data_IF_365812230396
#
_entry.id   IF_365812230396
#
_cell.length_a   1.000
_cell.length_b   1.000
_cell.length_c   1.000
_cell.angle_alpha   90.00
_cell.angle_beta   90.00
_cell.angle_gamma   90.00
#
_symmetry.space_group_name_H-M   'P 1'
#
loop_
_entity.id
_entity.type
_entity.pdbx_description
1 polymer ?
#
# COMPACT_ATOMS: atom_id res chain seq x y z
N UNK A 1 60.84 -2.70 -54.10
CA UNK A 1 60.30 -1.95 -53.05
C UNK A 1 60.20 -0.11 -52.51
N UNK A 2 58.84 -0.15 -51.73
CA UNK A 2 58.15 -0.49 -51.39
C UNK A 2 56.43 0.00 -51.55
N UNK A 3 55.44 -0.86 -51.32
CA UNK A 3 54.40 -0.45 -51.54
C UNK A 3 53.67 0.31 -50.75
N UNK A 4 52.25 1.27 -51.79
CA UNK A 4 51.53 2.03 -51.08
C UNK A 4 50.46 1.00 -50.15
N UNK A 5 50.01 2.24 -48.82
CA UNK A 5 49.04 1.44 -47.99
C UNK A 5 47.79 2.49 -47.75
N UNK A 6 46.94 1.52 -48.06
CA UNK A 6 45.44 2.20 -48.61
C UNK A 6 44.97 2.19 -46.50
N UNK A 7 44.29 3.42 -46.98
CA UNK A 7 43.47 3.96 -45.79
C UNK A 7 42.18 3.15 -45.32
N UNK A 8 41.83 3.14 -44.25
CA UNK A 8 40.63 2.26 -43.40
C UNK A 8 40.24 3.15 -42.47
N UNK A 9 39.46 3.78 -42.76
CA UNK A 9 38.42 4.77 -41.53
C UNK A 9 37.23 3.25 -40.72
N UNK A 10 37.99 2.97 -39.83
CA UNK A 10 37.48 2.74 -38.80
C UNK A 10 35.38 3.05 -38.69
N UNK A 11 34.50 2.95 -39.18
CA UNK A 11 33.55 3.56 -38.88
C UNK A 11 33.24 2.75 -36.72
N UNK A 12 32.81 3.92 -36.15
CA UNK A 12 32.28 3.20 -35.06
C UNK A 12 31.06 3.52 -35.25
N UNK A 13 30.32 2.42 -35.58
CA UNK A 13 28.67 2.11 -34.71
C UNK A 13 28.73 2.10 -33.46
N UNK A 14 27.62 2.95 -33.41
CA UNK A 14 27.35 3.17 -31.79
C UNK A 14 26.09 2.24 -31.64
N UNK A 15 26.92 1.02 -30.90
CA UNK A 15 25.81 0.15 -30.43
C UNK A 15 24.61 1.03 -29.21
N UNK A 16 22.89 0.91 -30.03
CA UNK A 16 22.31 1.42 -29.10
C UNK A 16 21.99 0.56 -28.10
N UNK A 17 22.40 0.27 -26.57
CA UNK A 17 21.70 -0.48 -25.88
C UNK A 17 20.73 0.15 -25.54
N UNK A 18 19.43 -0.52 -26.19
CA UNK A 18 18.01 -0.41 -26.15
C UNK A 18 17.86 -1.03 -24.97
N UNK A 19 17.81 -0.13 -23.43
CA UNK A 19 17.31 -0.41 -22.37
C UNK A 19 15.56 -0.90 -22.53
N UNK A 20 15.99 -2.22 -22.93
CA UNK A 20 14.70 -3.28 -22.50
C UNK A 20 13.90 -2.79 -21.29
N UNK A 21 13.28 -1.83 -21.66
CA UNK A 21 12.26 -1.65 -20.32
C UNK A 21 11.64 -2.84 -20.66
N UNK A 22 11.24 -3.32 -19.02
CA UNK A 22 10.94 -4.87 -18.50
C UNK A 22 9.24 -3.91 -18.00
N UNK A 23 8.54 -4.19 -19.35
CA UNK A 23 6.67 -3.90 -19.22
C UNK A 23 6.86 -4.93 -17.98
N UNK A 24 6.44 -4.73 -16.78
CA UNK A 24 5.70 -5.72 -16.19
C UNK A 24 4.49 -5.10 -16.26
N UNK A 25 3.55 -5.84 -16.72
CA UNK A 25 2.12 -5.55 -17.30
C UNK A 25 1.66 -5.33 -16.28
N UNK A 26 -0.05 -4.12 -16.45
CA UNK A 26 -0.61 -3.95 -15.37
C UNK A 26 -1.21 -5.22 -14.70
N UNK A 27 -0.70 -5.16 -12.94
CA UNK A 27 -1.46 -5.37 -12.27
C UNK A 27 -2.45 -4.98 -11.56
N UNK A 28 -4.11 -5.90 -11.38
CA UNK A 28 -4.81 -5.70 -10.85
C UNK A 28 -4.93 -6.41 -9.41
N UNK A 29 -5.38 -5.68 -8.58
CA UNK A 29 -6.40 -5.96 -7.18
C UNK A 29 -7.76 -6.17 -7.31
N UNK A 30 -8.06 -7.37 -6.09
CA UNK A 30 -9.48 -8.02 -5.35
C UNK A 30 -9.20 -7.54 -4.11
N UNK A 31 -11.01 -7.63 -3.71
CA UNK A 31 -10.96 -7.22 -2.11
C UNK A 31 -10.27 -8.90 -1.39
N UNK A 32 -9.81 -7.89 -0.54
CA UNK A 32 -9.02 -9.61 0.04
C UNK A 32 -10.01 -10.38 0.72
N UNK A 33 -10.50 -11.45 1.13
CA UNK A 33 -11.43 -12.33 2.11
C UNK A 33 -10.90 -11.42 3.50
N UNK A 34 -12.40 -11.69 4.42
CA UNK A 34 -11.98 -11.53 6.03
C UNK A 34 -11.72 -13.15 6.37
N UNK A 35 -10.88 -13.08 7.42
CA UNK A 35 -10.41 -14.78 7.94
C UNK A 35 -11.67 -14.86 9.08
N UNK A 36 -12.71 -13.84 9.22
CA UNK A 36 -13.81 -13.89 10.02
C UNK A 36 -15.35 -13.55 9.92
N UNK A 37 -16.48 -13.79 10.19
CA UNK A 37 -17.64 -13.12 10.00
C UNK A 37 -17.75 -11.49 10.16
N UNK A 38 -18.90 -11.19 9.57
CA UNK A 38 -19.09 -9.48 9.81
C UNK A 38 -19.34 -9.10 11.08
N UNK A 39 -19.74 -9.82 11.91
CA UNK A 39 -20.55 -10.19 13.08
C UNK A 39 -19.46 -10.42 14.63
N UNK A 40 -18.24 -11.18 14.08
CA UNK A 40 -17.33 -11.31 14.94
C UNK A 40 -16.72 -10.66 15.78
N UNK A 41 -16.57 -9.76 15.62
CA UNK A 41 -16.44 -8.58 16.20
C UNK A 41 -17.10 -8.07 17.00
N UNK A 42 -18.66 -7.95 17.47
CA UNK A 42 -19.45 -7.96 18.24
C UNK A 42 -18.97 -7.93 19.83
N UNK A 43 -19.19 -7.02 20.68
CA UNK A 43 -20.00 -5.84 20.34
C UNK A 43 -19.12 -4.76 20.31
N UNK A 44 -17.49 -4.63 19.73
CA UNK A 44 -16.70 -3.92 19.54
C UNK A 44 -17.26 -3.12 18.87
N UNK A 45 -17.62 -3.61 17.33
CA UNK A 45 -17.55 -3.23 16.43
C UNK A 45 -19.22 -4.23 15.76
N UNK A 46 -19.94 -3.40 14.81
CA UNK A 46 -21.20 -4.13 14.77
C UNK A 46 -20.91 -4.49 12.87
N UNK A 47 -21.60 -6.21 13.14
CA UNK A 47 -22.14 -6.76 11.95
C UNK A 47 -21.90 -6.10 10.39
N UNK A 48 -22.74 -4.86 10.69
CA UNK A 48 -23.58 -3.76 9.86
C UNK A 48 -22.16 -2.81 9.32
N UNK A 49 -21.65 -2.37 10.14
CA UNK A 49 -20.79 -1.39 10.08
C UNK A 49 -19.36 -2.39 9.23
N UNK A 50 -19.38 -3.45 10.12
CA UNK A 50 -17.92 -5.18 8.89
C UNK A 50 -18.55 -4.66 7.89
N UNK A 51 -19.86 -5.30 7.46
CA UNK A 51 -20.58 -5.43 5.89
C UNK A 51 -20.55 -4.56 5.19
N UNK A 52 -21.11 -3.39 5.24
CA UNK A 52 -20.37 -1.93 4.88
C UNK A 52 -19.41 -1.77 4.42
N UNK A 53 -18.54 -1.58 5.70
CA UNK A 53 -17.31 -0.81 5.39
C UNK A 53 -16.36 -1.51 4.23
N UNK A 54 -16.48 -3.39 4.45
CA UNK A 54 -15.89 -3.82 3.52
C UNK A 54 -16.02 -3.95 2.36
N UNK A 55 -17.74 -4.15 2.08
CA UNK A 55 -18.53 -4.97 0.53
C UNK A 55 -18.45 -2.94 0.04
N UNK A 56 -18.60 -1.94 0.78
CA UNK A 56 -18.80 -0.63 -0.25
C UNK A 56 -17.74 0.03 0.12
N UNK A 57 -16.91 0.65 1.10
CA UNK A 57 -16.01 1.27 1.22
C UNK A 57 -15.06 0.55 0.55
N UNK A 58 -14.46 -0.69 1.02
CA UNK A 58 -13.16 -1.30 0.54
C UNK A 58 -13.04 -1.63 -0.45
N UNK A 59 -14.36 -2.09 -1.26
CA UNK A 59 -14.59 -2.93 -2.71
C UNK A 59 -14.58 -1.24 -3.65
N UNK A 60 -14.86 0.16 -3.11
CA UNK A 60 -14.72 1.19 -4.26
C UNK A 60 -13.28 1.52 -4.34
N UNK A 61 -12.61 1.94 -3.25
CA UNK A 61 -11.22 1.76 -3.32
C UNK A 61 -10.59 0.50 -4.54
N UNK A 62 -10.41 -0.58 -4.52
CA UNK A 62 -10.20 -1.32 -4.98
C UNK A 62 -10.37 -1.38 -6.60
N UNK A 63 -11.89 -1.06 -6.96
CA UNK A 63 -11.97 -0.61 -7.86
C UNK A 63 -11.62 -0.04 -8.56
N UNK A 64 -11.47 1.64 -8.28
CA UNK A 64 -11.15 2.53 -8.71
C UNK A 64 -9.34 2.87 -8.90
N UNK A 65 -8.86 1.94 -7.87
CA UNK A 65 -7.70 1.50 -7.92
C UNK A 65 -7.36 1.40 -9.40
N UNK A 66 -8.08 -0.08 -9.52
CA UNK A 66 -7.76 -0.71 -10.71
C UNK A 66 -7.92 0.12 -11.73
N UNK A 67 -8.75 1.08 -11.78
CA UNK A 67 -9.29 2.20 -12.69
C UNK A 67 -8.10 2.81 -13.17
N UNK A 68 -7.39 3.77 -11.89
CA UNK A 68 -6.36 4.58 -11.96
C UNK A 68 -5.21 3.98 -12.90
N UNK A 69 -4.82 2.28 -12.58
CA UNK A 69 -3.87 1.73 -13.05
C UNK A 69 -3.82 1.68 -14.54
N UNK A 70 -4.87 1.54 -14.95
CA UNK A 70 -5.51 1.54 -16.76
C UNK A 70 -4.63 2.26 -17.19
N UNK A 71 -5.61 3.74 -16.17
CA UNK A 71 -5.34 4.78 -17.19
C UNK A 71 -3.81 5.41 -16.94
N UNK A 72 -3.25 5.08 -16.08
CA UNK A 72 -1.59 5.55 -15.77
C UNK A 72 -0.86 4.45 -16.90
N UNK A 73 -1.17 3.32 -16.95
CA UNK A 73 -0.59 2.52 -17.64
C UNK A 73 -0.79 2.92 -19.21
N UNK A 74 -1.87 3.55 -19.86
CA UNK A 74 -2.30 4.14 -20.73
C UNK A 74 -1.88 5.04 -21.44
N UNK A 75 -1.41 6.27 -19.97
CA UNK A 75 -0.57 7.40 -20.18
C UNK A 75 0.33 7.27 -20.06
N UNK A 76 1.77 6.43 -19.55
CA UNK A 76 3.00 6.13 -19.82
C UNK A 76 3.15 5.97 -20.62
N UNK A 77 2.43 4.46 -21.67
CA UNK A 77 3.20 4.18 -23.13
C UNK A 77 2.60 4.86 -23.92
N UNK A 78 1.67 5.88 -23.94
CA UNK A 78 1.43 6.84 -24.78
C UNK A 78 2.48 8.10 -24.41
N UNK A 79 3.54 7.91 -23.05
CA UNK A 79 4.64 9.31 -22.97
C UNK A 79 3.72 10.41 -22.57
N UNK A 80 2.59 10.52 -22.13
CA UNK A 80 1.61 11.61 -21.49
C UNK A 80 1.90 11.79 -19.86
N UNK A 81 2.90 12.57 -20.12
CA UNK A 81 3.70 12.80 -18.51
C UNK A 81 2.68 13.67 -18.05
N UNK A 82 1.84 14.51 -18.55
CA UNK A 82 0.97 15.60 -18.05
C UNK A 82 -0.13 14.60 -17.17
N UNK A 83 -0.65 13.67 -18.09
CA UNK A 83 -2.10 12.39 -17.32
C UNK A 83 -1.42 11.84 -16.18
N UNK A 84 0.06 11.61 -16.42
CA UNK A 84 0.74 10.98 -15.45
C UNK A 84 0.23 11.16 -14.07
N UNK A 85 1.13 12.50 -13.90
CA UNK A 85 1.04 13.26 -12.99
C UNK A 85 -0.49 13.56 -11.92
N UNK A 86 -1.30 13.86 -13.24
CA UNK A 86 -2.90 14.09 -13.00
C UNK A 86 -3.35 12.56 -11.43
N UNK A 87 -3.02 12.03 -12.28
CA UNK A 87 -3.85 10.47 -11.93
C UNK A 87 -2.92 9.84 -10.96
N UNK A 88 -1.60 11.13 -9.91
CA UNK A 88 -1.40 10.53 -8.95
C UNK A 88 -2.31 10.60 -7.81
N UNK A 89 -3.37 12.04 -7.96
CA UNK A 89 -4.18 12.12 -6.57
C UNK A 89 -5.36 10.78 -6.62
N UNK A 90 -5.45 10.18 -7.42
CA UNK A 90 -6.75 8.93 -7.52
C UNK A 90 -5.92 7.64 -7.15
N UNK A 91 -4.49 7.57 -7.66
CA UNK A 91 -3.55 6.22 -7.29
C UNK A 91 -3.41 6.52 -6.19
N UNK A 92 -3.49 7.89 -4.94
CA UNK A 92 -2.54 8.10 -3.72
C UNK A 92 -4.09 7.92 -3.02
N UNK A 93 -4.50 7.55 -3.54
CA UNK A 93 -6.53 8.00 -2.74
C UNK A 93 -6.91 6.61 -2.21
N UNK A 94 -7.16 5.74 -4.11
CA UNK A 94 -7.61 5.05 -3.66
C UNK A 94 -6.62 3.51 -3.94
N UNK A 95 -5.35 3.53 -3.94
CA UNK A 95 -4.60 2.84 -3.56
C UNK A 95 -4.03 2.80 -1.96
N UNK A 96 -3.89 4.08 -1.80
CA UNK A 96 -3.79 4.31 -0.35
C UNK A 96 -4.88 3.50 0.64
N UNK A 97 -6.29 3.77 0.74
CA UNK A 97 -7.37 3.21 1.11
C UNK A 97 -7.81 1.74 0.80
N UNK A 98 -6.83 1.06 -0.29
CA UNK A 98 -6.89 -0.41 -0.53
C UNK A 98 -5.87 -0.69 0.70
N UNK A 99 -4.76 -0.50 0.74
CA UNK A 99 -3.48 -1.02 1.58
C UNK A 99 -3.75 -0.54 3.29
N UNK A 100 -4.80 0.73 3.47
CA UNK A 100 -4.90 0.76 4.37
C UNK A 100 -6.37 -0.29 5.52
N UNK A 101 -7.36 -0.67 4.77
CA UNK A 101 -8.25 -1.11 5.27
C UNK A 101 -7.59 -2.77 4.57
N UNK A 102 -6.65 -3.22 3.78
CA UNK A 102 -6.09 -4.60 4.02
C UNK A 102 -5.43 -4.73 5.54
N UNK A 103 -4.48 -3.76 5.80
CA UNK A 103 -4.23 -3.74 7.05
C UNK A 103 -5.53 -3.85 8.02
N UNK A 104 -5.89 -2.83 8.33
CA UNK A 104 -7.47 -2.77 9.02
C UNK A 104 -7.79 -4.15 9.38
N UNK A 105 -8.41 -4.96 8.44
CA UNK A 105 -8.95 -6.62 8.22
C UNK A 105 -7.96 -7.69 9.15
N UNK A 106 -6.29 -7.02 8.94
CA UNK A 106 -5.80 -8.49 9.42
C UNK A 106 -5.00 -8.08 10.62
N UNK A 107 -4.90 -6.86 11.40
CA UNK A 107 -4.68 -6.58 12.64
C UNK A 107 -6.26 -6.53 13.76
N UNK A 108 -7.40 -6.45 13.31
CA UNK A 108 -8.62 -7.06 13.75
C UNK A 108 -8.52 -8.92 14.38
N UNK A 109 -9.03 -9.70 14.95
CA UNK A 109 -9.39 -10.52 15.15
C UNK A 109 -10.67 -10.83 16.50
N UNK A 110 -11.39 -11.43 15.98
CA UNK A 110 -12.45 -11.98 17.20
C UNK A 110 -11.99 -11.98 18.74
N UNK A 111 -12.48 -11.81 20.08
CA UNK A 111 -12.07 -11.81 20.78
C UNK A 111 -11.64 -13.68 21.98
N UNK A 112 -12.09 -14.21 20.91
CA UNK A 112 -12.62 -15.37 20.90
C UNK A 112 -10.67 -16.27 20.62
N UNK A 113 -10.59 -15.44 19.49
CA UNK A 113 -9.13 -15.99 18.25
C UNK A 113 -7.98 -15.22 19.16
N UNK A 114 -8.30 -14.16 19.87
CA UNK A 114 -6.84 -13.63 20.84
C UNK A 114 -7.19 -11.88 20.37
N UNK A 115 -8.60 -11.79 19.48
CA UNK A 115 -8.25 -10.14 19.77
C UNK A 115 -8.39 -9.67 21.27
N UNK A 116 -7.58 -8.61 21.13
CA UNK A 116 -7.46 -7.73 22.51
C UNK A 116 -6.41 -8.38 23.54
N UNK A 117 -5.36 -9.19 23.08
CA UNK A 117 -4.51 -9.98 23.83
C UNK A 117 -3.42 -9.03 23.77
N UNK A 118 -2.26 -8.90 24.66
CA UNK A 118 -1.40 -8.03 24.99
C UNK A 118 -0.28 -9.02 24.11
N UNK A 119 0.05 -8.06 23.19
CA UNK A 119 1.53 -8.60 22.24
C UNK A 119 2.33 -9.16 23.21
N UNK A 120 3.13 -10.29 22.75
CA UNK A 120 4.50 -10.87 23.65
C UNK A 120 5.65 -10.93 22.36
N UNK A 121 6.49 -11.79 23.43
CA UNK A 121 7.92 -11.22 22.41
C UNK A 121 8.90 -10.03 21.97
N UNK A 122 9.17 -9.81 20.83
CA UNK A 122 9.86 -8.83 20.59
C UNK A 122 9.00 -7.84 20.59
N UNK A 123 7.63 -8.04 20.13
CA UNK A 123 6.74 -6.29 19.97
C UNK A 123 6.54 -5.77 21.55
N UNK A 124 6.25 -6.83 22.28
CA UNK A 124 5.69 -6.35 23.54
C UNK A 124 6.66 -6.05 24.65
N UNK A 125 7.99 -6.41 24.70
CA UNK A 125 8.93 -5.94 24.79
C UNK A 125 9.92 -4.29 24.24
N UNK A 126 9.50 -4.11 22.72
CA UNK A 126 9.68 -2.84 22.33
C UNK A 126 8.81 -2.05 22.66
N UNK A 127 7.20 -2.43 22.70
CA UNK A 127 6.14 -1.22 23.49
C UNK A 127 6.64 -1.56 24.95
N UNK A 128 7.18 -2.05 25.76
CA UNK A 128 7.45 -1.37 27.18
C UNK A 128 8.63 -0.37 27.13
N UNK A 129 9.43 -0.68 25.95
CA UNK A 129 10.98 0.16 26.13
C UNK A 129 10.65 1.58 25.34
N UNK A 130 9.96 1.39 24.44
CA UNK A 130 9.50 2.85 23.90
C UNK A 130 8.38 3.49 24.13
N UNK A 131 7.78 2.95 25.27
CA UNK A 131 5.93 3.38 25.74
C UNK A 131 6.02 3.67 27.04
N UNK A 132 7.00 2.88 27.84
CA UNK A 132 6.72 2.60 28.84
C UNK A 132 5.86 1.25 29.21
N UNK A 133 4.42 1.33 28.95
CA UNK A 133 4.01 -0.17 28.70
C UNK A 133 2.71 -0.10 27.68
N UNK A 134 1.64 -1.04 27.41
CA UNK A 134 0.90 -1.36 26.45
C UNK A 134 -0.02 -0.38 26.92
N UNK A 135 -0.53 -0.18 28.17
CA UNK A 135 -1.85 1.23 28.24
C UNK A 135 -1.45 2.50 28.04
N UNK A 136 -0.54 2.59 28.60
CA UNK A 136 0.56 3.94 28.27
C UNK A 136 0.55 4.31 26.22
N UNK A 137 0.88 3.18 26.25
CA UNK A 137 0.48 3.22 24.26
C UNK A 137 -0.59 2.94 24.24
N UNK A 138 -1.24 2.52 24.38
CA UNK A 138 -3.52 2.60 24.04
C UNK A 138 -3.36 4.08 24.44
N UNK A 139 -3.16 4.93 25.53
CA UNK A 139 -3.55 6.09 25.82
C UNK A 139 -3.52 6.86 24.90
N UNK A 140 -1.91 6.70 24.34
CA UNK A 140 -1.40 7.58 23.45
C UNK A 140 -2.18 7.99 22.35
N UNK A 141 -2.78 6.15 21.77
CA UNK A 141 -3.04 6.13 20.43
C UNK A 141 -4.35 6.52 20.40
N UNK A 142 -5.00 6.72 21.47
CA UNK A 142 -7.03 6.97 21.18
C UNK A 142 -6.75 8.22 21.69
N UNK A 143 -5.30 9.23 22.37
CA UNK A 143 -5.27 10.53 22.11
C UNK A 143 -5.17 11.19 20.71
N UNK A 144 -4.25 10.47 19.87
CA UNK A 144 -3.31 10.64 19.34
C UNK A 144 -5.03 10.60 17.76
N UNK A 145 -5.53 9.45 17.77
CA UNK A 145 -6.84 9.20 17.21
C UNK A 145 -7.68 10.20 17.09
N UNK A 146 -8.33 10.44 18.70
CA UNK A 146 -9.50 11.94 18.99
C UNK A 146 -8.89 13.18 18.54
N UNK A 147 -7.85 13.31 18.34
CA UNK A 147 -7.43 14.77 17.85
C UNK A 147 -7.42 15.10 16.74
N UNK A 148 -7.16 13.61 15.46
CA UNK A 148 -7.61 13.73 14.06
C UNK A 148 -8.42 14.76 13.54
N UNK A 149 -8.64 15.82 13.09
CA UNK A 149 -9.22 16.45 12.40
C UNK A 149 -9.59 16.06 10.57
N UNK A 150 -11.21 15.32 10.75
CA UNK A 150 -11.64 14.95 9.98
C UNK A 150 -10.79 13.42 9.37
N UNK A 151 -11.07 13.11 8.34
CA UNK A 151 -10.74 11.58 8.09
C UNK A 151 -9.60 11.29 7.74
N UNK A 152 -9.37 10.23 8.92
CA UNK A 152 -8.05 10.16 8.85
C UNK A 152 -7.70 8.74 9.72
N UNK A 153 -6.74 8.05 9.34
CA UNK A 153 -5.49 6.83 10.36
C UNK A 153 -4.73 7.24 11.21
N UNK A 154 -4.68 6.44 12.56
CA UNK A 154 -3.98 6.50 13.43
C UNK A 154 -3.27 4.88 13.71
N UNK A 155 -2.13 5.29 13.72
CA UNK A 155 -1.09 3.81 13.65
C UNK A 155 0.49 3.99 13.83
N UNK A 156 1.40 3.05 14.58
CA UNK A 156 1.97 2.92 14.80
C UNK A 156 3.24 2.27 13.55
N UNK A 157 4.27 2.91 13.47
CA UNK A 157 5.24 2.47 12.51
C UNK A 157 6.20 2.00 13.33
N UNK A 158 7.26 0.58 12.95
CA UNK A 158 8.38 -0.07 13.58
C UNK A 158 9.53 0.85 12.23
N UNK A 159 10.48 1.45 12.88
CA UNK A 159 11.71 1.96 11.98
C UNK A 159 12.87 1.04 12.86
N UNK A 160 13.87 0.51 11.94
CA UNK A 160 15.02 0.13 12.34
C UNK A 160 15.71 1.23 12.47
N UNK A 161 16.63 1.40 13.21
CA UNK A 161 17.60 2.29 13.35
C UNK A 161 18.99 1.69 13.20
#
# INVERSE_FOLDING_TARGET
>A
MALRNLMTRKSFTRASTAFRQQQRGLQTFTLPDLDYDYGALEPAISGEIMQLHYQKHHQAYVTNYNKALEQLEEAINKGDVSTSVKLQSAIKFNGGGHVNHSIFWKNLAPAHEGGGEPPKTSLGWAIDTNFGSLDALIQKMSAEGAALQGSGWGGWVWTEN
#
